data_IF_933856254713
#
_entry.id   IF_933856254713
#
_cell.length_a   1.000
_cell.length_b   1.000
_cell.length_c   1.000
_cell.angle_alpha   90.00
_cell.angle_beta   90.00
_cell.angle_gamma   90.00
#
_symmetry.space_group_name_H-M   'P 1'
#
loop_
_entity.id
_entity.type
_entity.pdbx_description
1 polymer ?
#
# COMPACT_ATOMS: atom_id res chain seq x y z
N UNK A 1 8.80 13.44 -2.84
CA UNK A 1 8.40 12.36 -3.29
C UNK A 1 8.48 11.96 -4.52
N UNK A 2 8.73 10.27 -4.84
CA UNK A 2 8.98 10.24 -6.10
C UNK A 2 7.98 9.72 -6.90
N UNK A 3 7.20 10.66 -7.78
CA UNK A 3 6.07 10.44 -8.19
C UNK A 3 6.72 9.72 -9.99
N UNK A 4 7.80 9.65 -10.69
CA UNK A 4 7.97 8.74 -11.63
C UNK A 4 9.14 8.27 -11.85
N UNK A 5 8.79 7.26 -12.66
CA UNK A 5 9.95 6.22 -13.01
C UNK A 5 11.16 6.49 -12.82
N UNK A 6 11.72 7.65 -13.75
CA UNK A 6 12.71 8.56 -13.76
C UNK A 6 13.01 8.35 -12.47
N UNK A 7 12.43 9.66 -11.56
CA UNK A 7 12.62 9.56 -9.97
C UNK A 7 13.38 8.98 -9.20
N UNK A 8 12.98 7.24 -9.48
CA UNK A 8 12.83 6.14 -9.01
C UNK A 8 14.09 5.56 -9.64
N UNK A 9 14.71 5.78 -10.41
CA UNK A 9 15.69 5.41 -10.84
C UNK A 9 16.93 6.18 -10.47
N UNK A 10 16.81 7.38 -9.62
CA UNK A 10 17.66 8.20 -9.37
C UNK A 10 18.52 7.24 -7.78
N UNK A 11 19.80 7.24 -7.29
CA UNK A 11 20.39 7.00 -6.46
C UNK A 11 19.85 6.82 -5.21
N UNK A 12 19.38 7.65 -5.57
CA UNK A 12 19.05 8.24 -3.43
C UNK A 12 17.33 7.66 -3.54
N UNK A 13 16.92 7.10 -4.50
CA UNK A 13 15.22 6.22 -4.28
C UNK A 13 15.37 5.05 -3.04
N UNK A 14 14.49 4.69 -2.08
CA UNK A 14 14.49 3.82 -0.78
C UNK A 14 13.32 3.15 -1.44
N UNK A 15 13.43 1.81 -0.32
CA UNK A 15 12.50 1.23 -0.69
C UNK A 15 10.98 1.70 0.20
N UNK A 16 11.23 2.58 1.14
CA UNK A 16 9.57 3.36 1.38
C UNK A 16 9.44 4.12 -0.09
N UNK A 17 10.35 4.88 -0.92
CA UNK A 17 9.79 5.00 -2.14
C UNK A 17 8.89 4.10 -2.77
N UNK A 18 9.85 2.95 -3.31
CA UNK A 18 9.57 2.03 -4.22
C UNK A 18 7.83 1.69 -3.42
N UNK A 19 7.49 1.62 -2.37
CA UNK A 19 6.71 0.60 -1.52
C UNK A 19 5.09 1.83 -1.93
N UNK A 20 5.44 3.08 -2.02
CA UNK A 20 4.83 4.36 -2.18
C UNK A 20 4.24 4.19 -3.42
N UNK A 21 5.15 4.13 -4.54
CA UNK A 21 5.12 4.48 -5.89
C UNK A 21 3.67 3.21 -5.93
N UNK A 22 4.43 1.91 -5.68
CA UNK A 22 4.17 1.04 -6.27
C UNK A 22 2.52 1.00 -6.09
N UNK A 23 2.20 1.23 -4.97
CA UNK A 23 0.79 0.44 -3.84
C UNK A 23 -0.14 1.90 -4.15
N UNK A 24 0.78 2.97 -4.51
CA UNK A 24 -0.29 4.12 -4.05
C UNK A 24 -0.60 4.60 -3.00
N UNK A 25 0.63 4.02 -1.94
CA UNK A 25 0.73 4.50 -0.33
C UNK A 25 1.31 5.99 0.10
N UNK A 26 0.83 6.84 0.71
CA UNK A 26 1.39 8.09 1.29
C UNK A 26 2.24 7.43 2.40
N UNK A 27 2.98 8.85 2.91
CA UNK A 27 3.90 8.18 4.70
C UNK A 27 3.11 7.59 5.64
N UNK A 28 1.98 8.44 5.76
CA UNK A 28 1.37 7.89 6.83
C UNK A 28 0.44 6.67 6.89
N UNK A 29 0.34 5.95 5.61
CA UNK A 29 0.03 4.82 5.40
C UNK A 29 0.70 3.74 5.72
N UNK A 30 2.68 3.51 5.33
CA UNK A 30 3.14 3.17 5.79
C UNK A 30 3.98 3.20 6.75
N UNK A 31 3.59 4.16 7.59
CA UNK A 31 4.26 4.43 9.15
C UNK A 31 3.19 3.15 10.27
N UNK A 32 2.01 3.41 9.62
CA UNK A 32 0.64 2.74 10.26
C UNK A 32 1.01 1.19 9.75
N UNK A 33 1.40 0.91 8.76
CA UNK A 33 1.85 -0.73 8.38
C UNK A 33 3.17 -1.03 9.14
N UNK A 34 4.14 -0.03 9.49
CA UNK A 34 5.40 -0.36 10.07
C UNK A 34 5.31 -0.57 11.86
N UNK A 35 4.00 0.13 12.23
CA UNK A 35 3.64 0.02 13.33
C UNK A 35 3.12 -0.65 13.65
N UNK A 36 2.20 -1.52 12.98
CA UNK A 36 1.23 -2.68 13.60
C UNK A 36 2.19 -4.13 13.35
N UNK A 37 2.51 -3.92 12.69
CA UNK A 37 4.09 -4.75 12.22
C UNK A 37 5.10 -4.82 13.54
N UNK A 38 5.10 -3.90 13.99
CA UNK A 38 6.07 -3.94 15.59
C UNK A 38 5.50 -4.51 16.62
N UNK A 39 4.38 -3.78 16.61
CA UNK A 39 3.59 -3.65 17.79
C UNK A 39 2.30 -4.50 18.39
N UNK A 40 2.47 -5.30 17.13
CA UNK A 40 1.29 -6.52 16.48
C UNK A 40 0.26 -5.78 16.57
N UNK A 41 -1.14 -6.60 16.61
CA UNK A 41 -2.66 -6.25 16.70
C UNK A 41 -2.88 -4.92 17.02
N UNK A 42 -3.83 -4.11 16.55
CA UNK A 42 -4.25 -3.13 17.51
C UNK A 42 -5.48 -2.47 16.78
N UNK A 43 -6.73 -1.98 17.45
CA UNK A 43 -7.71 -1.32 17.29
C UNK A 43 -7.15 -0.10 15.95
N UNK A 44 -7.95 0.65 15.36
CA UNK A 44 -7.96 1.67 14.80
C UNK A 44 -7.65 3.04 15.70
N UNK A 45 -8.20 3.14 17.26
CA UNK A 45 -8.08 4.07 18.34
C UNK A 45 -6.89 4.05 18.57
N UNK A 46 -6.05 2.68 19.29
CA UNK A 46 -5.09 2.41 19.34
C UNK A 46 -3.76 3.22 18.62
N UNK A 47 -4.01 2.51 16.84
CA UNK A 47 -3.06 3.22 16.31
C UNK A 47 -3.28 4.57 16.10
N UNK A 48 -4.77 4.91 16.14
CA UNK A 48 -4.45 6.76 15.98
C UNK A 48 -4.06 7.20 16.82
N UNK A 49 -3.79 6.64 18.49
CA UNK A 49 -2.99 7.22 19.51
C UNK A 49 -1.61 7.29 19.28
N UNK A 50 -1.36 5.94 18.81
CA UNK A 50 0.48 5.83 18.77
C UNK A 50 0.63 7.17 17.51
N UNK A 51 -0.16 7.52 16.47
CA UNK A 51 0.79 7.97 15.11
C UNK A 51 -0.02 9.65 15.71
N UNK A 52 -0.16 9.78 16.93
CA UNK A 52 -0.94 11.11 17.25
C UNK A 52 -1.94 11.80 16.41
N UNK A 53 -2.78 10.82 15.70
CA UNK A 53 -3.83 11.09 15.00
C UNK A 53 -5.29 10.83 15.77
N UNK A 54 -6.48 11.41 14.76
CA UNK A 54 -7.91 11.36 15.46
C UNK A 54 -8.02 9.65 14.67
N UNK A 55 -8.77 8.97 15.57
CA UNK A 55 -9.17 7.85 15.14
C UNK A 55 -9.58 7.78 13.91
N UNK A 56 -10.22 8.25 12.88
CA UNK A 56 -10.68 8.47 11.69
C UNK A 56 -9.76 8.72 10.54
N UNK A 57 -8.77 9.33 11.19
CA UNK A 57 -7.12 9.48 10.35
C UNK A 57 -7.07 7.97 10.37
N UNK A 58 -6.71 7.25 11.17
CA UNK A 58 -6.08 6.17 11.33
C UNK A 58 -6.47 4.92 10.54
N UNK A 59 -8.54 5.44 10.87
CA UNK A 59 -9.25 4.38 10.04
C UNK A 59 -8.87 4.26 8.60
N UNK A 60 -8.80 5.57 8.09
CA UNK A 60 -8.77 5.56 6.71
C UNK A 60 -7.66 5.09 6.21
N UNK A 61 -6.29 4.91 6.75
CA UNK A 61 -4.80 4.58 6.39
C UNK A 61 -5.03 3.41 6.04
N UNK A 62 -5.64 2.51 7.95
CA UNK A 62 -6.25 1.34 7.92
C UNK A 62 -6.94 0.75 6.31
N UNK A 63 -8.05 1.67 6.08
CA UNK A 63 -8.82 1.03 5.20
C UNK A 63 -7.84 1.37 3.60
N UNK A 64 -6.74 2.17 3.31
CA UNK A 64 -6.01 2.13 2.51
C UNK A 64 -4.99 0.50 2.59
N UNK A 65 -4.47 0.89 3.16
CA UNK A 65 -3.65 -0.90 3.40
C UNK A 65 -4.29 -1.98 3.85
N UNK A 66 -5.50 -1.60 3.93
CA UNK A 66 -6.27 -3.23 3.31
C UNK A 66 -6.70 -3.58 2.22
N UNK A 67 -7.18 -2.48 0.81
CA UNK A 67 -7.10 -2.22 -0.11
C UNK A 67 -5.90 -2.73 -1.29
N UNK A 68 -4.88 -2.60 -0.34
CA UNK A 68 -3.92 -2.89 -1.35
C UNK A 68 -3.09 -4.61 -0.99
N UNK A 69 -3.99 -4.93 0.29
CA UNK A 69 -3.55 -6.17 0.48
C UNK A 69 -2.16 -6.29 1.99
N UNK A 70 -2.06 -5.34 2.59
CA UNK A 70 -0.94 -5.69 3.29
C UNK A 70 -1.54 -5.43 4.72
N UNK A 71 -2.45 -5.26 4.74
CA UNK A 71 -3.88 -5.05 6.89
C UNK A 71 -4.74 -6.19 6.05
N UNK A 72 -5.11 -6.82 7.27
CA UNK A 72 -6.18 -7.75 7.45
C UNK A 72 -7.23 -7.03 8.32
N UNK A 73 -8.12 -7.64 9.02
CA UNK A 73 -9.09 -7.35 9.78
C UNK A 73 -9.49 -8.42 10.52
N UNK A 74 -9.41 -7.65 11.74
CA UNK A 74 -10.13 -9.36 12.63
C UNK A 74 -10.91 -9.16 13.91
N UNK A 75 -11.84 -9.85 13.54
CA UNK A 75 -13.46 -9.67 14.63
C UNK A 75 -12.92 -10.13 15.74
N UNK A 76 -12.78 -9.06 16.98
CA UNK A 76 -12.61 -10.05 18.58
C UNK A 76 -14.48 -9.29 19.11
N UNK A 77 -14.10 -10.93 19.88
CA UNK A 77 -15.43 -10.96 20.81
C UNK A 77 -14.79 -10.41 22.10
N UNK A 78 -16.26 -9.42 22.69
CA UNK A 78 -16.32 -8.99 24.10
C UNK A 78 -16.98 -9.82 24.67
N UNK A 79 -16.64 -10.19 26.10
CA UNK A 79 -17.63 -10.95 26.68
C UNK A 79 -18.81 -10.79 27.29
N UNK A 80 -19.36 -9.55 27.63
CA UNK A 80 -20.59 -8.96 27.84
C UNK A 80 -21.58 -8.75 26.63
N UNK A 81 -21.26 -8.95 25.28
CA UNK A 81 -21.46 -8.89 24.42
C UNK A 81 -21.12 -8.20 23.27
N UNK A 82 -21.31 -8.05 22.05
CA UNK A 82 -20.64 -6.98 20.89
C UNK A 82 -19.35 -7.24 20.86
N UNK A 83 -18.64 -6.71 20.06
CA UNK A 83 -17.50 -7.60 18.59
C UNK A 83 -16.31 -5.64 18.69
N UNK A 84 -15.44 -5.87 18.69
CA UNK A 84 -14.65 -5.13 17.52
C UNK A 84 -13.70 -5.37 17.19
N UNK A 85 -12.82 -4.67 16.20
CA UNK A 85 -11.68 -5.24 15.18
C UNK A 85 -10.13 -4.71 15.28
N UNK A 86 -9.56 -5.96 15.10
CA UNK A 86 -7.92 -5.43 15.27
C UNK A 86 -7.61 -5.58 13.80
N UNK A 87 -6.57 -4.87 13.59
CA UNK A 87 -6.03 -4.49 12.12
C UNK A 87 -4.60 -5.22 12.34
N UNK A 88 -4.38 -6.35 11.79
CA UNK A 88 -3.50 -7.35 11.54
C UNK A 88 -2.12 -6.96 10.53
N UNK A 89 -0.76 -6.32 10.67
CA UNK A 89 0.24 -6.45 9.51
C UNK A 89 0.53 -7.62 8.59
N UNK A 90 0.21 -8.01 7.16
CA UNK A 90 1.47 -8.90 6.85
C UNK A 90 2.70 -8.74 7.23
N UNK A 91 3.63 -9.85 6.88
CA UNK A 91 4.72 -9.81 7.07
C UNK A 91 5.18 -9.35 6.21
N UNK A 92 7.03 -8.70 6.40
CA UNK A 92 7.69 -7.71 5.63
C UNK A 92 7.88 -8.76 4.25
N UNK A 93 8.18 -10.17 4.80
CA UNK A 93 8.43 -10.83 3.40
C UNK A 93 7.29 -11.53 2.20
N UNK A 94 6.18 -11.12 2.98
CA UNK A 94 5.18 -10.78 2.12
C UNK A 94 4.67 -10.04 1.24
N UNK A 95 4.71 -8.68 1.93
CA UNK A 95 5.28 -7.31 1.65
C UNK A 95 5.98 -6.95 0.41
N UNK A 96 6.96 -7.73 0.46
CA UNK A 96 8.19 -7.79 -0.51
C UNK A 96 7.72 -8.95 -1.47
N UNK A 97 7.22 -9.72 -1.68
CA UNK A 97 6.83 -10.72 -2.17
C UNK A 97 5.44 -9.42 -3.54
N UNK A 98 4.55 -9.22 -2.54
CA UNK A 98 3.26 -8.53 -3.12
C UNK A 98 4.25 -6.99 -4.48
N UNK A 99 5.02 -6.54 -3.61
CA UNK A 99 5.83 -5.67 -4.52
C UNK A 99 6.24 -6.13 -5.60
N UNK A 100 7.18 -6.95 -5.19
CA UNK A 100 7.84 -8.01 -6.86
C UNK A 100 7.12 -7.87 -8.18
N UNK A 101 5.91 -8.74 -7.24
CA UNK A 101 4.81 -9.34 -8.15
C UNK A 101 3.65 -7.90 -9.00
N UNK A 102 3.73 -7.26 -8.16
CA UNK A 102 3.51 -5.77 -9.12
C UNK A 102 3.79 -5.25 -9.85
N UNK A 103 4.80 -5.04 -9.77
CA UNK A 103 6.03 -4.46 -10.38
C UNK A 103 6.27 -5.42 -11.36
N UNK A 104 6.31 -6.68 -11.50
CA UNK A 104 6.55 -7.72 -12.83
C UNK A 104 4.94 -7.98 -13.52
N UNK A 105 4.02 -7.52 -12.91
CA UNK A 105 2.49 -7.18 -13.47
C UNK A 105 2.77 -5.95 -14.27
N UNK A 106 3.22 -4.88 -13.56
CA UNK A 106 3.06 -3.69 -14.47
C UNK A 106 4.52 -3.92 -16.01
N UNK A 107 5.53 -4.27 -15.38
CA UNK A 107 6.14 -4.24 -16.64
C UNK A 107 5.58 -5.25 -17.74
N UNK A 108 5.13 -6.13 -17.39
CA UNK A 108 4.31 -6.85 -18.40
C UNK A 108 3.34 -6.29 -19.31
N UNK A 109 2.71 -5.75 -18.14
CA UNK A 109 1.29 -4.62 -19.27
C UNK A 109 2.28 -3.91 -19.98
N UNK A 110 3.09 -3.16 -19.18
CA UNK A 110 3.79 -1.75 -20.21
C UNK A 110 4.40 -2.23 -21.12
N UNK A 111 5.20 -3.52 -21.27
CA UNK A 111 5.72 -4.10 -22.46
C UNK A 111 5.00 -4.40 -23.22
N UNK A 112 3.69 -4.72 -23.22
CA UNK A 112 2.90 -5.38 -24.33
C UNK A 112 2.33 -3.81 -25.02
N UNK A 113 1.70 -2.69 -24.19
CA UNK A 113 1.15 -2.18 -24.56
C UNK A 113 2.24 -0.82 -25.29
N UNK A 114 3.56 -1.65 -25.52
CA UNK A 114 4.70 -0.42 -26.21
C UNK A 114 4.91 -1.09 -27.54
N UNK A 115 4.24 -2.32 -27.43
CA UNK A 115 4.48 -3.42 -28.64
C UNK A 115 4.04 -2.75 -30.23
N UNK A 116 2.66 -2.08 -29.93
CA UNK A 116 2.01 -1.23 -31.19
C UNK A 116 2.43 0.57 -30.72
N UNK A 117 3.37 1.13 -30.26
CA UNK A 117 3.36 2.23 -30.20
C UNK A 117 3.84 2.98 -31.71
N UNK A 118 4.51 2.73 -32.40
CA UNK A 118 4.21 3.22 -33.47
C UNK A 118 3.17 3.73 -34.38
N UNK A 119 2.36 2.58 -34.16
CA UNK A 119 0.82 2.99 -34.74
C UNK A 119 0.04 3.63 -33.89
N UNK A 120 0.32 3.54 -32.85
CA UNK A 120 -0.88 4.15 -31.95
C UNK A 120 -0.68 5.73 -31.47
N UNK A 121 1.09 6.01 -31.45
CA UNK A 121 1.55 7.01 -31.41
C UNK A 121 1.13 8.23 -32.28
N UNK A 122 1.76 8.10 -33.78
CA UNK A 122 1.65 8.07 -34.82
C UNK A 122 1.03 8.25 -35.29
N UNK A 123 -0.16 7.38 -35.61
CA UNK A 123 -1.61 7.04 -36.54
C UNK A 123 -2.76 6.65 -35.63
N UNK A 124 -2.86 7.75 -34.49
CA UNK A 124 -4.07 7.23 -33.62
C UNK A 124 -5.36 6.98 -34.18
N UNK A 125 -6.02 5.82 -33.61
CA UNK A 125 -7.58 5.33 -34.22
C UNK A 125 -8.19 6.07 -33.80
N UNK A 126 -8.87 6.99 -34.77
CA UNK A 126 -10.14 7.82 -34.49
C UNK A 126 -11.33 7.08 -33.34
N UNK A 127 -11.69 7.73 -32.60
CA UNK A 127 -12.47 6.80 -31.68
C UNK A 127 -13.98 7.07 -32.40
#
# INVERSE_FOLDING_TARGET
>A
MAGSIHEMLRANCKCDDVAKCVLGLKNLDLLAYKKLFELGPMTAEELGDLLQRERSTAYRSLQNLIAVGLVYRETRSIKIGGYYYEYVAISPAHFKQMLKQNITDWYTKMDKLLDDFENEILFPVPE
#
